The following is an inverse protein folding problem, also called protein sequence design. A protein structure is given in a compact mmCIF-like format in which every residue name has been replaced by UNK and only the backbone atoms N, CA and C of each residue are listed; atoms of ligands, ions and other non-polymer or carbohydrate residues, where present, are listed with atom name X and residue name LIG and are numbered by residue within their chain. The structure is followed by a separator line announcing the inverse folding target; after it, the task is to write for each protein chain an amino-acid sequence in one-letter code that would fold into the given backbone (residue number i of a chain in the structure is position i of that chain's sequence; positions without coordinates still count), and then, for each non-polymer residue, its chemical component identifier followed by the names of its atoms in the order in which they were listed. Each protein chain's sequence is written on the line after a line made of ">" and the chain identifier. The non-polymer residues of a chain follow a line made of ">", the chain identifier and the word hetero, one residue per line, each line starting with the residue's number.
data_IF_186198538132
#
_entry.id   IF_186198538132
#
_cell.length_a   1.000
_cell.length_b   1.000
_cell.length_c   1.000
_cell.angle_alpha   90.00
_cell.angle_beta   90.00
_cell.angle_gamma   90.00
#
_symmetry.space_group_name_H-M   'P 1'
#
loop_
_entity.id
_entity.type
_entity.pdbx_description
1 polymer ?
#
# COMPACT_ATOMS: atom_id res chain seq x y z
N UNK A 1 30.06 -14.68 47.00
CA UNK A 1 28.56 -14.41 47.05
C UNK A 1 28.66 -13.15 46.08
N UNK A 2 29.35 -12.53 45.36
CA UNK A 2 29.80 -11.43 44.16
C UNK A 2 29.68 -11.89 43.13
N UNK A 3 30.36 -12.89 42.71
CA UNK A 3 30.33 -13.56 41.62
C UNK A 3 29.59 -14.44 40.58
N UNK A 4 28.57 -15.34 41.60
CA UNK A 4 27.40 -16.00 41.51
C UNK A 4 26.04 -14.60 40.54
N UNK A 5 26.34 -13.72 40.97
CA UNK A 5 25.01 -12.59 40.00
C UNK A 5 25.68 -11.99 39.10
N UNK A 6 26.68 -12.17 38.61
CA UNK A 6 27.07 -11.49 37.65
C UNK A 6 27.29 -12.85 36.17
N UNK A 7 27.14 -13.95 36.55
CA UNK A 7 26.49 -15.43 35.79
C UNK A 7 25.44 -15.27 35.11
N UNK A 8 24.61 -14.82 36.70
CA UNK A 8 22.72 -14.97 35.66
C UNK A 8 22.47 -13.67 35.09
N UNK A 9 23.11 -12.18 35.09
CA UNK A 9 22.87 -11.37 33.73
C UNK A 9 23.47 -11.41 32.70
N UNK A 10 23.93 -12.21 32.58
CA UNK A 10 24.57 -13.01 30.72
C UNK A 10 23.50 -13.63 30.17
N UNK A 11 22.86 -14.89 31.13
CA UNK A 11 22.05 -14.84 30.40
C UNK A 11 20.52 -14.71 30.17
N UNK A 12 20.34 -13.24 30.74
CA UNK A 12 19.03 -12.26 29.74
C UNK A 12 19.39 -11.91 28.69
N UNK A 13 20.55 -11.55 28.32
CA UNK A 13 20.60 -11.19 26.65
C UNK A 13 20.74 -12.06 25.83
N UNK A 14 20.60 -13.35 26.04
CA UNK A 14 20.36 -13.92 24.68
C UNK A 14 18.97 -14.31 24.81
N UNK A 15 17.99 -14.27 25.08
CA UNK A 15 16.48 -15.01 25.89
C UNK A 15 15.93 -13.54 24.94
N UNK A 16 15.95 -13.00 23.97
CA UNK A 16 15.51 -12.00 23.02
C UNK A 16 15.51 -12.00 21.94
N UNK A 17 16.51 -12.85 21.55
CA UNK A 17 16.68 -13.39 19.91
C UNK A 17 15.65 -14.46 19.18
N UNK A 18 14.95 -13.49 18.45
CA UNK A 18 13.50 -14.43 17.76
C UNK A 18 14.74 -16.28 17.34
N UNK A 19 13.51 -17.23 17.47
CA UNK A 19 14.43 -18.28 16.72
C UNK A 19 14.68 -17.97 15.52
N UNK A 20 16.03 -18.87 14.95
CA UNK A 20 16.45 -18.86 13.67
C UNK A 20 15.58 -19.43 12.53
N UNK A 21 14.64 -19.90 12.75
CA UNK A 21 13.64 -20.59 11.93
C UNK A 21 11.99 -19.55 12.60
N UNK A 22 12.29 -18.45 12.90
CA UNK A 22 10.86 -17.71 13.29
C UNK A 22 10.30 -16.95 11.86
N UNK A 23 9.28 -17.04 11.75
CA UNK A 23 8.33 -16.99 10.65
C UNK A 23 8.61 -15.33 10.17
N UNK A 24 9.23 -14.91 9.32
CA UNK A 24 9.22 -13.35 9.33
C UNK A 24 7.91 -12.47 9.42
N UNK A 25 7.78 -11.82 10.38
CA UNK A 25 7.08 -11.00 10.75
C UNK A 25 6.20 -10.77 9.57
N UNK A 26 4.12 -10.63 9.94
CA UNK A 26 3.47 -10.13 8.61
C UNK A 26 3.89 -9.07 8.38
N UNK A 27 3.94 -8.43 7.37
CA UNK A 27 4.04 -7.06 6.65
C UNK A 27 3.21 -6.97 5.55
N UNK A 28 2.81 -6.23 5.29
CA UNK A 28 1.33 -5.98 4.53
C UNK A 28 1.48 -4.59 3.89
N UNK A 29 2.13 -4.30 2.33
CA UNK A 29 1.79 -3.20 2.08
C UNK A 29 0.27 -3.39 1.42
N UNK A 30 -0.32 -2.27 0.99
CA UNK A 30 -0.90 -1.65 0.11
C UNK A 30 -0.98 -0.43 -0.57
N UNK A 31 -0.47 -0.54 -2.47
CA UNK A 31 -0.41 0.28 -3.02
C UNK A 31 -1.94 0.86 -3.94
N UNK A 32 -2.01 1.97 -3.66
CA UNK A 32 -3.28 2.71 -4.55
C UNK A 32 -2.34 3.71 -5.63
N UNK A 33 -3.15 3.22 -6.64
CA UNK A 33 -2.37 3.96 -8.26
C UNK A 33 -3.52 4.98 -8.46
N UNK A 34 -3.03 6.37 -8.36
CA UNK A 34 -4.57 6.85 -9.13
C UNK A 34 -4.54 6.53 -10.38
N UNK A 35 -4.93 6.48 -11.20
CA UNK A 35 -5.26 6.35 -12.40
C UNK A 35 -6.60 7.49 -13.25
N UNK A 36 -6.58 9.01 -12.82
CA UNK A 36 -7.37 9.21 -12.78
C UNK A 36 -7.16 10.49 -14.17
N UNK A 37 -7.81 10.75 -14.98
CA UNK A 37 -7.59 11.90 -16.05
C UNK A 37 -6.74 13.02 -15.49
N UNK A 38 -7.07 13.61 -14.61
CA UNK A 38 -6.33 14.48 -13.73
C UNK A 38 -4.60 14.25 -13.62
N UNK A 39 -4.90 13.43 -12.87
CA UNK A 39 -3.05 12.79 -12.84
C UNK A 39 -2.32 12.21 -13.99
N UNK A 40 -2.86 11.77 -14.96
CA UNK A 40 -2.63 11.09 -16.31
C UNK A 40 -2.13 12.67 -16.74
N UNK A 41 -2.98 14.03 -16.63
CA UNK A 41 -2.87 14.52 -17.76
C UNK A 41 -1.67 15.79 -16.63
N UNK A 42 -0.95 15.35 -15.90
CA UNK A 42 -0.67 16.18 -15.22
C UNK A 42 1.12 15.85 -15.76
N UNK A 43 1.48 14.79 -16.64
CA UNK A 43 2.66 14.44 -17.11
C UNK A 43 3.68 13.92 -16.49
N UNK A 44 2.85 13.65 -14.79
CA UNK A 44 3.68 13.13 -13.92
C UNK A 44 3.52 11.44 -13.63
N UNK A 45 2.27 11.20 -14.13
CA UNK A 45 1.67 9.94 -14.21
C UNK A 45 2.59 8.47 -14.55
N UNK A 46 3.60 8.66 -15.46
CA UNK A 46 4.71 7.83 -16.03
C UNK A 46 5.68 7.36 -15.06
N UNK A 47 5.90 8.90 -14.46
CA UNK A 47 7.62 8.44 -14.02
C UNK A 47 6.72 8.13 -12.31
N UNK A 48 5.45 8.22 -11.79
CA UNK A 48 5.04 7.72 -10.30
C UNK A 48 4.79 6.27 -10.63
N UNK A 49 4.03 6.19 -11.84
CA UNK A 49 4.14 4.21 -12.21
C UNK A 49 5.28 3.90 -11.87
N UNK A 50 6.73 4.57 -12.53
CA UNK A 50 8.10 3.79 -12.73
C UNK A 50 8.56 3.69 -11.08
N UNK A 51 8.19 4.61 -10.63
CA UNK A 51 8.26 4.70 -9.05
C UNK A 51 7.92 3.63 -8.57
N UNK A 52 6.27 3.82 -8.63
CA UNK A 52 5.71 2.52 -8.11
C UNK A 52 6.41 1.37 -8.31
N UNK A 53 6.99 1.00 -9.46
CA UNK A 53 6.76 -0.48 -9.39
C UNK A 53 8.57 -0.59 -9.18
N UNK A 54 9.26 0.68 -8.93
CA UNK A 54 10.84 0.32 -8.13
C UNK A 54 10.40 0.13 -6.33
N UNK A 55 9.06 0.91 -6.02
CA UNK A 55 9.35 0.96 -4.82
C UNK A 55 8.51 -0.57 -4.31
N UNK A 56 7.66 -1.03 -5.01
CA UNK A 56 6.84 -2.77 -4.78
C UNK A 56 8.43 -3.78 -4.84
N UNK A 57 9.33 -3.42 -6.26
CA UNK A 57 10.07 -3.92 -6.28
C UNK A 57 11.32 -4.21 -4.75
N UNK A 58 11.50 -3.10 -4.69
CA UNK A 58 11.81 -2.70 -3.17
C UNK A 58 11.68 -3.37 -2.12
N UNK A 59 10.34 -2.97 -1.55
CA UNK A 59 9.71 -4.41 -0.75
C UNK A 59 9.68 -5.39 -0.69
N UNK A 60 9.32 -5.92 -1.93
CA UNK A 60 9.44 -7.47 -2.32
C UNK A 60 10.41 -8.06 -2.29
N UNK A 61 11.77 -7.49 -2.45
CA UNK A 61 13.33 -8.38 -2.59
C UNK A 61 14.14 -7.38 -1.21
N UNK A 62 13.27 -7.03 -0.22
CA UNK A 62 13.99 -6.35 0.98
C UNK A 62 15.41 -5.68 0.82
N UNK A 63 15.27 -4.29 -0.63
CA UNK A 63 16.44 -4.25 -1.30
C UNK A 63 16.59 -2.65 -0.08
N UNK A 64 17.71 -2.37 0.43
CA UNK A 64 18.70 -1.17 0.90
C UNK A 64 18.01 -1.78 2.71
N UNK A 65 17.80 -2.41 2.96
CA UNK A 65 17.16 -2.68 4.57
C UNK A 65 15.71 -2.52 4.62
N UNK A 66 15.10 -1.69 3.12
CA UNK A 66 13.60 -2.14 3.61
C UNK A 66 13.06 -2.95 3.88
N UNK A 67 11.91 -3.08 5.28
CA UNK A 67 11.23 -3.90 5.71
C UNK A 67 10.53 -5.20 4.19
N UNK A 68 10.98 -6.48 4.53
CA UNK A 68 10.12 -7.65 3.58
C UNK A 68 8.66 -7.74 3.79
N UNK A 69 7.87 -7.14 2.38
CA UNK A 69 6.76 -7.40 2.59
C UNK A 69 6.36 -8.60 2.42
N UNK A 70 5.53 -9.24 3.36
CA UNK A 70 5.01 -10.83 3.21
C UNK A 70 3.91 -10.59 2.26
N UNK A 71 2.75 -10.06 2.29
CA UNK A 71 1.82 -9.45 1.32
C UNK A 71 1.24 -7.88 1.21
N UNK A 72 1.67 -8.13 -0.37
CA UNK A 72 1.30 -6.58 -1.60
C UNK A 72 -0.27 -6.92 -1.84
N UNK A 73 -0.98 -6.00 -1.90
CA UNK A 73 -2.08 -5.74 -2.72
C UNK A 73 -1.81 -4.32 -3.47
N UNK A 74 -1.78 -4.05 -4.85
CA UNK A 74 -1.97 -3.14 -5.30
C UNK A 74 -3.82 -2.92 -6.11
N UNK A 75 -3.76 -1.69 -5.57
CA UNK A 75 -5.45 -1.55 -6.43
C UNK A 75 -5.38 0.24 -7.17
N UNK A 76 -6.85 0.31 -7.45
CA UNK A 76 -6.50 1.94 -8.06
C UNK A 76 -7.71 2.65 -7.49
N UNK A 77 -7.42 4.03 -7.21
CA UNK A 77 -7.84 5.03 -6.76
C UNK A 77 -9.26 5.48 -7.61
N UNK A 78 -8.78 5.64 -8.66
CA UNK A 78 -9.69 5.81 -9.75
C UNK A 78 -10.60 4.73 -10.24
N UNK A 79 -12.14 4.96 -10.93
CA UNK A 79 -13.59 4.21 -11.12
C UNK A 79 -14.09 4.99 -12.29
N UNK A 80 -15.00 3.99 -13.11
CA UNK A 80 -15.66 4.69 -14.00
C UNK A 80 -16.87 5.19 -13.21
N UNK A 81 -17.01 4.64 -12.26
CA UNK A 81 -18.80 5.25 -10.63
C UNK A 81 -17.93 5.37 -9.49
N UNK A 82 -18.59 5.71 -8.70
CA UNK A 82 -18.57 6.37 -7.13
C UNK A 82 -18.80 4.75 -6.39
N UNK A 83 -18.35 3.98 -5.96
CA UNK A 83 -18.59 2.66 -5.09
C UNK A 83 -18.40 2.06 -6.39
N UNK A 84 -17.74 1.57 -7.09
CA UNK A 84 -17.54 0.39 -8.43
C UNK A 84 -16.72 -0.61 -7.10
N UNK A 85 -16.70 -1.69 -7.12
CA UNK A 85 -15.90 -2.96 -6.82
C UNK A 85 -14.52 -2.63 -7.02
N UNK A 86 -13.52 -2.02 -6.57
CA UNK A 86 -11.94 -2.05 -7.00
C UNK A 86 -11.21 -3.29 -6.58
N UNK A 87 -11.09 -4.34 -7.70
CA UNK A 87 -9.90 -5.16 -7.92
C UNK A 87 -8.62 -5.17 -7.27
N UNK A 88 -8.45 -5.83 -6.14
CA UNK A 88 -6.44 -5.96 -5.72
C UNK A 88 -5.95 -6.73 -6.18
N UNK A 89 -4.48 -6.40 -7.00
CA UNK A 89 -3.73 -7.22 -7.62
C UNK A 89 -2.89 -8.18 -6.45
N UNK A 90 -2.63 -9.37 -6.11
CA UNK A 90 -2.27 -9.15 -5.05
C UNK A 90 -0.62 -10.16 -5.14
N UNK A 91 0.70 -10.40 -4.68
CA UNK A 91 1.72 -10.12 -4.25
C UNK A 91 2.25 -10.96 -5.52
N UNK A 92 1.63 -12.42 -5.53
CA UNK A 92 2.11 -13.53 -6.45
C UNK A 92 1.90 -13.20 -8.09
N UNK A 93 1.12 -11.96 -8.07
CA UNK A 93 1.34 -11.48 -9.22
C UNK A 93 2.54 -10.87 -9.77
N UNK A 94 3.66 -10.17 -8.72
CA UNK A 94 4.76 -9.44 -9.34
C UNK A 94 5.97 -10.02 -8.49
N UNK A 95 5.82 -11.02 -7.92
CA UNK A 95 6.35 -12.17 -7.52
C UNK A 95 8.00 -12.33 -8.32
N UNK A 96 9.15 -12.53 -8.24
CA UNK A 96 10.26 -12.96 -9.04
C UNK A 96 10.21 -11.83 -10.43
N UNK A 97 9.29 -10.69 -10.76
CA UNK A 97 9.65 -9.84 -11.91
C UNK A 97 10.39 -8.95 -11.01
N UNK A 98 10.67 -8.40 -12.84
CA UNK A 98 11.61 -7.22 -12.73
C UNK A 98 11.23 -5.60 -12.51
N UNK A 99 11.75 -4.58 -12.08
CA UNK A 99 10.60 -3.18 -12.26
C UNK A 99 10.06 -3.14 -13.79
N UNK A 100 10.71 -3.19 -14.77
CA UNK A 100 10.22 -3.30 -15.60
C UNK A 100 9.11 -3.80 -16.05
N UNK A 101 8.92 -5.29 -15.74
CA UNK A 101 8.17 -6.08 -15.49
C UNK A 101 6.76 -5.94 -15.05
N UNK A 102 6.81 -4.96 -13.81
CA UNK A 102 6.25 -4.45 -12.99
C UNK A 102 5.43 -3.32 -13.33
N UNK A 103 5.90 -2.68 -13.75
CA UNK A 103 5.78 -1.48 -14.83
C UNK A 103 4.89 -1.77 -15.51
N UNK A 104 4.67 -2.40 -16.80
CA UNK A 104 4.39 -3.25 -17.56
C UNK A 104 2.91 -3.51 -16.87
N UNK A 105 3.00 -4.88 -16.29
CA UNK A 105 1.51 -5.23 -15.69
C UNK A 105 0.78 -4.04 -15.03
N UNK A 106 1.39 -3.49 -13.83
CA UNK A 106 0.58 -2.12 -13.53
C UNK A 106 -0.19 -1.21 -14.92
N UNK A 107 1.03 -1.05 -15.49
CA UNK A 107 0.09 -0.42 -17.19
C UNK A 107 -1.36 -0.82 -17.22
N UNK A 108 -1.10 -2.25 -17.53
CA UNK A 108 -1.76 -3.36 -17.95
C UNK A 108 -3.01 -3.82 -16.86
N UNK A 109 -2.69 -3.46 -16.14
CA UNK A 109 -4.00 -3.53 -15.14
C UNK A 109 -4.86 -2.15 -14.93
N UNK A 110 -3.91 -1.28 -15.02
CA UNK A 110 -4.99 0.24 -14.77
C UNK A 110 -4.83 0.67 -16.43
N UNK A 111 -5.89 0.29 -17.08
CA UNK A 111 -5.87 0.99 -18.23
C UNK A 111 -6.24 2.14 -18.37
N UNK A 112 -7.21 3.18 -19.52
CA UNK A 112 -6.62 5.25 -19.69
C UNK A 112 -8.13 5.07 -19.52
N UNK A 113 -9.20 4.60 -18.75
CA UNK A 113 -10.23 4.61 -18.98
C UNK A 113 -11.23 4.85 -17.83
N UNK A 114 -10.64 5.73 -16.92
CA UNK A 114 -11.31 5.98 -15.41
C UNK A 114 -11.18 8.14 -15.28
N UNK A 115 -12.29 8.41 -15.21
CA UNK A 115 -12.29 9.60 -15.13
C UNK A 115 -12.49 10.37 -13.27
N UNK A 116 -12.35 9.46 -12.68
CA UNK A 116 -12.56 9.70 -11.12
C UNK A 116 -11.49 9.31 -10.35
N UNK A 117 -11.37 9.96 -9.32
CA UNK A 117 -10.52 9.77 -7.94
C UNK A 117 -11.12 9.20 -7.00
N UNK A 118 -11.37 8.98 -6.33
CA UNK A 118 -12.57 7.79 -5.10
C UNK A 118 -11.54 7.48 -4.11
N UNK A 119 -10.85 8.41 -3.34
CA UNK A 119 -10.19 8.17 -2.05
C UNK A 119 -11.28 7.49 -0.93
N UNK A 120 -12.18 7.34 -0.99
CA UNK A 120 -13.29 6.86 -0.19
C UNK A 120 -13.09 5.58 -0.24
N UNK A 121 -14.04 5.04 -1.50
CA UNK A 121 -13.89 3.72 -1.86
C UNK A 121 -13.19 2.84 -1.80
N UNK A 122 -11.71 3.86 -2.36
CA UNK A 122 -10.25 2.80 -1.78
C UNK A 122 -9.83 2.40 -0.45
N UNK A 123 -10.02 3.34 0.50
CA UNK A 123 -10.52 3.04 2.01
C UNK A 123 -10.83 2.07 2.41
N UNK A 124 -12.21 2.41 2.10
CA UNK A 124 -13.63 1.27 2.18
C UNK A 124 -13.17 -0.14 2.02
N UNK A 125 -12.17 -0.13 0.47
CA UNK A 125 -12.34 -1.40 0.00
C UNK A 125 -11.32 -2.09 0.59
N UNK A 126 -10.20 -1.26 0.85
CA UNK A 126 -8.71 -1.85 1.49
C UNK A 126 -8.95 -1.94 3.03
N UNK A 127 -10.23 -1.59 3.64
CA UNK A 127 -10.38 -1.83 5.07
C UNK A 127 -11.30 -3.50 4.91
N UNK A 128 -11.96 -3.09 4.23
CA UNK A 128 -12.84 -4.74 3.72
C UNK A 128 -12.24 -5.84 3.31
N UNK A 129 -10.95 -5.81 2.17
CA UNK A 129 -9.80 -6.37 2.10
C UNK A 129 -9.05 -6.75 3.60
N UNK A 130 -8.24 -6.02 3.81
CA UNK A 130 -7.59 -6.48 5.08
C UNK A 130 -8.09 -7.29 6.26
N UNK A 131 -9.60 -6.74 6.69
CA UNK A 131 -10.58 -7.55 7.54
C UNK A 131 -10.42 -8.75 6.91
N UNK A 132 -10.38 -8.85 5.74
CA UNK A 132 -11.49 -10.28 5.23
C UNK A 132 -10.01 -11.65 4.93
N UNK A 133 -8.89 -10.46 5.06
CA UNK A 133 -7.97 -11.37 4.72
C UNK A 133 -7.10 -11.92 6.17
N UNK A 134 -7.64 -11.14 7.71
CA UNK A 134 -7.13 -11.55 8.98
C UNK A 134 -5.62 -10.37 8.82
N UNK A 135 -5.29 -9.46 8.18
CA UNK A 135 -4.00 -9.03 8.53
C UNK A 135 -4.14 -8.05 9.12
N UNK A 136 -5.27 -7.50 10.31
CA UNK A 136 -5.49 -6.73 11.15
C UNK A 136 -4.36 -6.86 12.03
N UNK A 137 -3.76 -7.89 12.74
CA UNK A 137 -2.59 -7.59 13.40
C UNK A 137 -1.14 -7.69 12.73
N UNK A 138 -1.66 -7.65 11.70
CA UNK A 138 -0.08 -7.28 10.89
C UNK A 138 0.17 -6.16 10.84
N UNK A 139 1.24 -5.35 10.86
CA UNK A 139 1.65 -3.71 10.17
C UNK A 139 0.98 -4.08 9.48
N UNK A 140 0.58 -2.76 8.53
CA UNK A 140 -0.22 -2.35 7.27
C UNK A 140 0.47 -1.03 6.86
N UNK A 141 1.09 -0.87 5.88
CA UNK A 141 1.53 -0.22 4.90
C UNK A 141 0.57 0.53 4.02
N UNK A 142 -0.54 1.81 3.84
CA UNK A 142 -0.84 2.47 2.98
C UNK A 142 -0.28 3.52 2.26
N UNK A 143 0.55 2.94 0.68
CA UNK A 143 0.93 3.94 0.16
C UNK A 143 0.10 4.39 -1.38
N UNK A 144 0.30 5.47 -1.49
CA UNK A 144 -0.67 6.13 -2.56
C UNK A 144 0.24 6.80 -3.56
N UNK A 145 0.19 6.35 -4.53
CA UNK A 145 0.72 7.61 -5.55
C UNK A 145 -0.70 8.60 -6.50
N UNK A 146 -0.67 9.73 -6.21
CA UNK A 146 -1.69 10.49 -6.79
C UNK A 146 -0.89 12.08 -7.19
N UNK A 147 -1.70 12.96 -7.85
CA UNK A 147 -1.62 14.01 -7.95
C UNK A 147 -2.55 14.52 -6.36
N UNK A 148 -3.03 14.38 -5.59
CA UNK A 148 -3.77 14.59 -4.64
C UNK A 148 -4.92 14.87 -4.66
N UNK A 149 -5.33 15.58 -6.16
CA UNK A 149 -6.95 15.83 -6.52
C UNK A 149 -7.90 15.21 -6.13
N UNK A 150 -8.80 15.22 -5.35
CA UNK A 150 -10.08 14.23 -5.26
C UNK A 150 -10.67 14.61 -6.43
N UNK A 151 -11.06 13.47 -6.97
CA UNK A 151 -12.13 14.50 -8.52
C UNK A 151 -13.59 12.97 -8.87
N UNK A 152 -14.21 13.80 -7.57
CA UNK A 152 -15.73 12.66 -7.67
C UNK A 152 -16.73 13.89 -8.25
N UNK A 153 -18.07 13.03 -8.78
CA UNK A 153 -19.24 14.54 -8.97
C UNK A 153 -19.32 15.48 -8.26
N UNK A 154 -19.32 16.59 -8.96
CA UNK A 154 -19.58 17.82 -7.59
C UNK A 154 -18.62 18.19 -7.08
N UNK A 155 -17.16 17.98 -7.58
CA UNK A 155 -16.04 18.01 -7.02
C UNK A 155 -15.71 19.21 -7.41
N UNK A 156 -15.45 19.68 -8.59
CA UNK A 156 -15.07 20.66 -9.23
C UNK A 156 -15.85 21.92 -9.24
N UNK A 157 -17.03 21.70 -8.35
CA UNK A 157 -17.56 23.06 -7.41
C UNK A 157 -17.26 23.27 -6.31
N UNK A 158 -16.14 22.41 -5.77
CA UNK A 158 -15.92 22.92 -4.32
C UNK A 158 -14.35 23.75 -4.42
N UNK A 159 -14.26 24.65 -3.43
CA UNK A 159 -13.10 24.97 -2.79
C UNK A 159 -12.39 23.78 -2.00
N UNK A 160 -10.63 24.00 -2.21
CA UNK A 160 -10.03 23.23 -1.90
C UNK A 160 -10.17 22.01 -0.87
N UNK A 161 -10.06 23.51 0.28
CA UNK A 161 -10.52 22.99 1.64
C UNK A 161 -12.17 21.80 2.25
N UNK A 162 -13.01 22.52 1.49
CA UNK A 162 -14.26 21.13 1.25
C UNK A 162 -14.33 19.70 0.57
N UNK A 163 -13.41 19.91 -0.59
CA UNK A 163 -12.84 18.42 -0.74
C UNK A 163 -12.07 17.79 0.06
N UNK A 164 -11.27 18.60 0.64
CA UNK A 164 -10.36 17.30 1.59
C UNK A 164 -10.97 17.17 2.83
N UNK A 165 -11.69 17.68 3.42
CA UNK A 165 -12.64 17.53 4.46
C UNK A 165 -13.92 16.40 3.97
N UNK A 166 -14.00 16.15 2.71
CA UNK A 166 -14.58 14.71 2.57
C UNK A 166 -14.18 13.16 2.65
N UNK A 167 -12.68 13.55 2.47
CA UNK A 167 -12.09 12.64 2.83
C UNK A 167 -12.18 11.67 3.97
N UNK A 168 -12.90 10.78 4.02
CA UNK A 168 -12.94 9.61 5.49
C UNK A 168 -12.05 8.29 5.30
N UNK A 169 -11.18 8.58 5.92
CA UNK A 169 -10.44 7.77 6.50
C UNK A 169 -10.84 7.04 8.04
N UNK A 170 -12.00 6.80 8.63
CA UNK A 170 -12.37 6.05 9.54
C UNK A 170 -12.59 4.76 9.17
N UNK A 171 -12.43 3.89 7.94
CA UNK A 171 -12.87 2.69 7.35
C UNK A 171 -11.41 2.40 7.69
N UNK A 172 -9.91 2.86 7.52
CA UNK A 172 -9.11 2.54 8.09
C UNK A 172 -8.14 2.95 9.47
N UNK A 173 -8.86 3.30 10.21
CA UNK A 173 -8.41 4.03 11.30
C UNK A 173 -7.91 2.94 12.46
N UNK A 174 -9.01 1.50 12.63
CA UNK A 174 -9.39 0.41 13.35
C UNK A 174 -8.61 -0.60 13.02
N UNK A 175 -8.06 -0.53 12.14
CA UNK A 175 -6.90 -1.35 11.27
C UNK A 175 -6.12 -2.42 12.16
#
# INVERSE_FOLDING_TARGET
>A
MKRAALLALGLVAFACQPPTNARAPKNTLVVGLDISGSFRKSGQFDDALRYAALYIYGHINAMGGLKQTTDVFVGSLGGERVGQPKTFHPIQDLTGKTPAQIEADLRAWFPEDDPITDFNAFFQRTAVHIKRQNLVLAPLNIVMFSDGVPDFPGAGRMPAPQLYAKIDVSPIEYL
#
